data_IF_064578994261
#
_entry.id   IF_064578994261
#
_cell.length_a   1.000
_cell.length_b   1.000
_cell.length_c   1.000
_cell.angle_alpha   90.00
_cell.angle_beta   90.00
_cell.angle_gamma   90.00
#
_symmetry.space_group_name_H-M   'P 1'
#
loop_
_entity.id
_entity.type
_entity.pdbx_description
1 polymer ?
#
# COMPACT_ATOMS: atom_id res chain seq x y z
N UNK A 1 36.54 74.99 -51.07
CA UNK A 1 36.14 73.54 -51.08
C UNK A 1 36.39 72.62 -50.26
N UNK A 2 37.65 72.20 -49.71
CA UNK A 2 38.26 71.07 -49.17
C UNK A 2 37.73 71.18 -47.53
N UNK A 3 37.36 72.42 -46.71
CA UNK A 3 36.67 72.72 -45.67
C UNK A 3 35.44 72.06 -45.46
N UNK A 4 34.88 72.49 -46.50
CA UNK A 4 32.99 71.70 -46.56
C UNK A 4 32.70 70.15 -47.26
N UNK A 5 34.03 69.63 -47.39
CA UNK A 5 34.41 68.65 -47.65
C UNK A 5 35.03 67.70 -46.27
N UNK A 6 35.84 68.38 -45.61
CA UNK A 6 35.78 67.56 -43.95
C UNK A 6 34.53 68.12 -43.17
N UNK A 7 33.77 69.01 -43.08
CA UNK A 7 32.96 69.35 -42.53
C UNK A 7 31.59 68.37 -42.76
N UNK A 8 31.81 67.65 -43.94
CA UNK A 8 30.64 66.77 -44.54
C UNK A 8 31.23 65.44 -43.94
N UNK A 9 32.43 65.30 -44.12
CA UNK A 9 33.09 63.63 -43.91
C UNK A 9 32.89 63.39 -42.06
N UNK A 10 33.03 64.61 -41.49
CA UNK A 10 32.74 64.78 -39.82
C UNK A 10 31.48 63.94 -39.50
N UNK A 11 30.40 65.31 -40.16
CA UNK A 11 29.36 64.54 -40.23
C UNK A 11 29.03 63.58 -40.29
N UNK A 12 29.07 62.95 -41.13
CA UNK A 12 28.98 61.49 -41.90
C UNK A 12 29.68 60.25 -40.77
N UNK A 13 30.79 60.54 -40.60
CA UNK A 13 31.48 59.65 -39.11
C UNK A 13 30.39 59.85 -37.82
N UNK A 14 30.41 60.92 -37.31
CA UNK A 14 29.71 61.23 -36.20
C UNK A 14 28.16 60.34 -36.42
N UNK A 15 27.82 60.44 -37.34
CA UNK A 15 25.86 59.58 -37.85
C UNK A 15 26.25 58.35 -37.49
N UNK A 16 27.93 57.74 -38.23
CA UNK A 16 28.25 56.16 -38.40
C UNK A 16 28.65 56.24 -36.92
N UNK A 17 28.97 56.61 -36.03
CA UNK A 17 29.77 56.36 -34.42
C UNK A 17 28.49 56.26 -34.00
N UNK A 18 27.35 57.51 -34.02
CA UNK A 18 25.98 56.68 -33.29
C UNK A 18 25.12 55.89 -33.57
N UNK A 19 24.94 55.20 -35.04
CA UNK A 19 24.71 54.35 -35.25
C UNK A 19 25.03 53.33 -34.70
N UNK A 20 26.07 53.27 -34.72
CA UNK A 20 27.58 51.96 -34.19
C UNK A 20 26.93 51.81 -32.63
N UNK A 21 26.92 52.82 -32.24
CA UNK A 21 26.96 52.77 -30.48
C UNK A 21 25.29 52.24 -29.99
N UNK A 22 24.14 52.89 -30.80
CA UNK A 22 22.83 52.25 -30.86
C UNK A 22 22.77 51.15 -30.73
N UNK A 23 23.69 50.32 -31.87
CA UNK A 23 23.19 49.11 -32.32
C UNK A 23 24.24 48.36 -31.03
N UNK A 24 25.17 48.64 -30.55
CA UNK A 24 25.64 47.96 -29.56
C UNK A 24 24.99 48.15 -27.92
N UNK A 25 24.14 48.97 -27.69
CA UNK A 25 23.56 49.48 -26.83
C UNK A 25 22.27 48.34 -26.80
N UNK A 26 21.74 48.32 -28.64
CA UNK A 26 20.25 46.82 -28.29
C UNK A 26 21.28 45.73 -28.27
N UNK A 27 22.44 45.70 -28.54
CA UNK A 27 23.18 44.09 -28.77
C UNK A 27 23.54 44.11 -27.04
N UNK A 28 23.77 44.85 -25.91
CA UNK A 28 23.88 44.85 -24.90
C UNK A 28 22.78 44.66 -23.93
N UNK A 29 21.70 45.14 -24.30
CA UNK A 29 20.07 44.95 -23.49
C UNK A 29 20.28 43.55 -23.60
N UNK A 30 20.36 43.34 -24.60
CA UNK A 30 19.76 42.14 -25.08
C UNK A 30 20.17 40.76 -24.44
N UNK A 31 21.86 40.50 -24.42
CA UNK A 31 22.50 39.25 -24.21
C UNK A 31 22.70 40.35 -22.60
N UNK A 32 22.07 41.14 -21.40
CA UNK A 32 22.41 41.57 -20.27
C UNK A 32 23.71 42.26 -20.09
N UNK A 33 24.52 42.81 -20.88
CA UNK A 33 25.65 43.26 -20.76
C UNK A 33 25.98 44.36 -20.68
N UNK A 34 26.77 44.74 -20.10
CA UNK A 34 26.93 46.02 -19.39
C UNK A 34 27.49 47.18 -20.47
N UNK A 35 26.62 48.02 -21.16
CA UNK A 35 26.98 49.14 -22.22
C UNK A 35 28.09 49.56 -21.91
N UNK A 36 28.33 50.36 -20.91
CA UNK A 36 29.20 51.06 -20.17
C UNK A 36 30.39 50.74 -20.72
N UNK A 37 30.78 49.37 -19.82
CA UNK A 37 32.46 48.80 -20.15
C UNK A 37 32.70 48.31 -21.16
N UNK A 38 31.43 47.63 -22.37
CA UNK A 38 31.59 47.45 -23.17
C UNK A 38 31.57 48.80 -24.35
N UNK A 39 31.28 49.86 -24.38
CA UNK A 39 32.11 50.77 -25.14
C UNK A 39 33.23 51.52 -24.57
N UNK A 40 33.55 51.24 -23.41
CA UNK A 40 34.92 51.85 -22.92
C UNK A 40 36.04 50.89 -23.43
N UNK A 41 35.69 49.55 -23.53
CA UNK A 41 37.28 48.99 -24.46
C UNK A 41 37.24 49.38 -25.86
N UNK A 42 36.49 50.21 -26.48
CA UNK A 42 36.33 50.87 -27.45
C UNK A 42 37.24 52.27 -27.36
N UNK A 43 36.34 52.95 -26.64
CA UNK A 43 37.18 54.29 -26.11
C UNK A 43 36.19 55.01 -25.67
N UNK A 44 36.74 55.47 -24.58
CA UNK A 44 36.19 55.59 -23.30
C UNK A 44 35.28 57.46 -23.22
N UNK A 45 35.58 57.98 -24.60
CA UNK A 45 34.48 58.82 -24.57
C UNK A 45 33.20 58.69 -25.62
N UNK A 46 32.92 57.49 -25.37
CA UNK A 46 31.90 56.80 -26.59
C UNK A 46 30.89 56.30 -24.80
N UNK A 47 31.04 56.58 -23.77
CA UNK A 47 30.29 56.22 -22.13
C UNK A 47 29.63 57.45 -21.72
N UNK A 48 29.79 59.16 -22.86
CA UNK A 48 29.24 60.23 -22.62
C UNK A 48 29.08 60.71 -21.06
N UNK A 49 29.79 60.35 -20.05
CA UNK A 49 29.58 60.88 -18.97
C UNK A 49 30.67 61.97 -18.44
N UNK A 50 31.73 62.40 -19.76
CA UNK A 50 32.32 63.11 -19.35
C UNK A 50 32.00 64.30 -20.78
N UNK A 51 31.45 65.33 -20.14
CA UNK A 51 30.72 66.37 -21.10
C UNK A 51 31.71 67.43 -21.79
N UNK A 52 33.16 67.15 -21.14
CA UNK A 52 34.22 67.98 -22.11
C UNK A 52 34.91 67.22 -22.93
N UNK A 53 34.35 65.80 -22.94
CA UNK A 53 35.34 65.51 -24.36
C UNK A 53 34.40 65.04 -25.72
N UNK A 54 34.98 65.63 -26.77
CA UNK A 54 33.88 65.65 -27.87
C UNK A 54 34.17 63.59 -28.33
N UNK A 55 33.41 63.11 -28.35
CA UNK A 55 33.15 61.50 -29.56
C UNK A 55 34.34 61.54 -30.35
N UNK A 56 35.15 60.47 -30.06
CA UNK A 56 36.31 60.26 -31.45
C UNK A 56 35.45 59.37 -32.41
N UNK A 57 35.91 60.11 -33.65
CA UNK A 57 35.24 59.26 -34.57
C UNK A 57 36.49 59.40 -35.64
N UNK A 58 37.31 58.39 -35.28
CA UNK A 58 38.82 58.31 -35.58
C UNK A 58 38.66 56.67 -36.72
N UNK A 59 39.38 56.58 -37.34
CA UNK A 59 39.01 55.20 -38.12
C UNK A 59 39.49 54.05 -37.03
N UNK A 60 40.77 53.89 -35.70
CA UNK A 60 40.27 53.02 -35.49
C UNK A 60 38.75 53.14 -34.34
N UNK A 61 38.41 54.23 -34.12
CA UNK A 61 37.32 53.97 -33.32
C UNK A 61 36.11 53.43 -33.99
N UNK A 62 35.57 53.60 -35.16
CA UNK A 62 34.95 53.05 -36.13
C UNK A 62 35.14 51.69 -36.00
N UNK A 63 36.31 51.36 -35.97
CA UNK A 63 36.99 49.67 -36.61
C UNK A 63 36.54 49.12 -34.75
N UNK A 64 37.00 48.99 -34.25
CA UNK A 64 36.42 48.85 -32.65
C UNK A 64 35.26 48.65 -32.45
N UNK A 65 34.39 49.97 -33.15
CA UNK A 65 32.95 50.05 -33.18
C UNK A 65 32.62 48.51 -33.82
N UNK A 66 33.36 48.81 -35.29
CA UNK A 66 32.49 47.44 -35.57
C UNK A 66 32.97 45.74 -35.64
N UNK A 67 34.07 45.82 -35.08
CA UNK A 67 34.42 44.15 -34.49
C UNK A 67 34.05 44.34 -33.23
N UNK A 68 33.42 44.88 -32.09
CA UNK A 68 32.38 44.58 -30.96
C UNK A 68 31.44 44.73 -31.10
N UNK A 69 30.61 44.81 -32.25
CA UNK A 69 29.32 44.77 -33.10
C UNK A 69 29.03 43.42 -33.43
N UNK A 70 30.49 42.87 -34.59
CA UNK A 70 30.40 41.49 -34.77
C UNK A 70 30.83 40.49 -33.99
N UNK A 71 31.38 40.93 -32.13
CA UNK A 71 31.76 40.08 -31.54
C UNK A 71 29.99 39.83 -30.71
N UNK A 72 29.38 40.51 -30.57
CA UNK A 72 28.18 40.59 -29.82
C UNK A 72 26.97 39.90 -30.40
N UNK A 73 27.08 40.44 -32.62
CA UNK A 73 26.14 39.45 -33.17
C UNK A 73 26.80 37.81 -32.54
N UNK A 74 27.67 37.55 -32.61
CA UNK A 74 28.39 36.03 -32.49
C UNK A 74 27.86 35.57 -31.43
N UNK A 75 28.27 36.34 -30.23
CA UNK A 75 27.45 35.98 -29.13
C UNK A 75 26.17 36.09 -28.67
N UNK A 76 25.30 36.49 -29.26
CA UNK A 76 23.82 36.72 -29.45
C UNK A 76 23.38 35.52 -29.86
N UNK A 77 23.93 34.99 -31.23
CA UNK A 77 23.96 33.72 -32.45
C UNK A 77 23.98 33.02 -31.43
N UNK A 78 25.01 32.41 -30.70
CA UNK A 78 25.58 31.40 -29.77
C UNK A 78 24.95 31.20 -28.87
N UNK A 79 24.20 32.21 -27.59
CA UNK A 79 23.00 32.33 -26.60
C UNK A 79 22.16 31.71 -27.59
N UNK A 80 21.51 32.42 -28.06
CA UNK A 80 20.34 32.11 -28.71
C UNK A 80 19.70 30.68 -28.97
N UNK A 81 20.95 30.12 -30.31
CA UNK A 81 20.73 28.43 -29.87
C UNK A 81 21.04 27.39 -28.76
N UNK A 82 21.74 27.91 -27.91
CA UNK A 82 21.75 27.39 -26.78
C UNK A 82 20.41 27.16 -25.77
N UNK A 83 19.87 28.70 -25.87
CA UNK A 83 18.13 28.74 -25.20
C UNK A 83 17.78 28.09 -25.58
N UNK A 84 17.69 28.07 -27.04
CA UNK A 84 16.60 27.18 -27.63
C UNK A 84 16.56 25.96 -27.62
N UNK A 85 17.48 24.94 -27.40
CA UNK A 85 17.78 24.00 -27.08
C UNK A 85 17.20 23.57 -25.25
N UNK A 86 17.88 24.23 -24.85
CA UNK A 86 17.29 24.29 -23.37
C UNK A 86 15.52 24.38 -23.09
N UNK A 87 15.36 25.13 -23.97
CA UNK A 87 13.52 25.72 -23.83
C UNK A 87 13.04 24.02 -24.28
N UNK A 88 13.51 23.22 -25.32
CA UNK A 88 12.65 22.56 -25.69
C UNK A 88 12.66 21.51 -25.12
N UNK A 89 13.94 21.17 -24.19
CA UNK A 89 14.20 20.47 -23.19
C UNK A 89 12.80 20.58 -22.07
N UNK A 90 12.70 21.88 -21.79
CA UNK A 90 11.70 22.73 -20.79
C UNK A 90 10.58 22.10 -21.28
N UNK A 91 10.23 22.28 -22.57
CA UNK A 91 8.81 22.13 -22.74
C UNK A 91 8.24 20.33 -23.52
N UNK A 92 9.40 19.52 -23.29
CA UNK A 92 8.97 18.25 -23.17
C UNK A 92 8.94 17.79 -21.49
N UNK A 93 9.50 18.10 -20.63
CA UNK A 93 9.72 18.38 -19.56
C UNK A 93 8.12 19.18 -19.07
N UNK A 94 7.69 19.85 -19.17
CA UNK A 94 6.49 20.28 -18.80
C UNK A 94 5.01 19.51 -19.34
N UNK A 95 5.56 19.08 -20.33
CA UNK A 95 4.59 18.43 -21.29
C UNK A 95 4.51 17.05 -20.40
N UNK A 96 5.80 16.59 -20.12
CA UNK A 96 5.76 15.15 -19.58
C UNK A 96 5.19 15.02 -18.26
N UNK A 97 5.25 16.14 -17.29
CA UNK A 97 4.88 16.03 -15.94
C UNK A 97 3.79 16.72 -15.67
N UNK A 98 2.98 17.09 -16.99
CA UNK A 98 1.82 18.21 -16.81
C UNK A 98 1.82 19.48 -15.95
N UNK A 99 2.88 20.04 -16.10
CA UNK A 99 3.11 21.18 -14.79
C UNK A 99 2.29 22.24 -15.61
N UNK A 100 2.31 22.62 -13.87
CA UNK A 100 0.78 23.82 -14.30
C UNK A 100 0.89 24.86 -15.08
N UNK A 101 0.29 25.97 -15.11
CA UNK A 101 -0.13 26.83 -16.05
C UNK A 101 1.05 28.12 -15.66
N UNK A 102 1.03 27.97 -13.73
CA UNK A 102 1.59 29.31 -13.06
C UNK A 102 3.46 29.16 -13.04
N UNK A 103 3.49 27.64 -12.93
CA UNK A 103 5.05 27.06 -13.38
C UNK A 103 5.87 27.78 -14.56
N UNK A 104 4.99 27.49 -16.19
CA UNK A 104 5.15 27.55 -17.34
C UNK A 104 5.50 29.13 -17.09
N UNK A 105 4.45 30.15 -16.63
CA UNK A 105 4.25 31.50 -16.90
C UNK A 105 5.51 32.14 -16.62
N UNK A 106 6.03 31.57 -15.37
CA UNK A 106 7.48 31.95 -15.18
C UNK A 106 8.17 32.42 -15.95
N UNK A 107 8.58 31.47 -17.21
CA UNK A 107 9.67 31.38 -18.27
C UNK A 107 8.38 31.58 -19.68
N UNK A 108 7.33 31.56 -19.78
CA UNK A 108 6.36 32.64 -20.68
C UNK A 108 7.40 33.42 -21.94
N UNK A 109 8.61 34.33 -21.31
CA UNK A 109 9.12 35.27 -22.20
C UNK A 109 10.02 34.53 -22.98
N UNK A 110 10.93 33.77 -22.29
CA UNK A 110 12.13 32.73 -22.11
C UNK A 110 11.85 31.52 -23.57
N UNK A 111 10.10 30.89 -23.04
CA UNK A 111 9.74 30.29 -23.99
C UNK A 111 9.36 30.77 -25.61
N UNK A 112 8.87 32.04 -25.68
CA UNK A 112 8.78 32.44 -26.58
C UNK A 112 9.75 32.41 -27.44
N UNK A 113 11.33 32.47 -27.33
CA UNK A 113 12.15 32.46 -28.19
C UNK A 113 12.36 30.85 -28.96
N UNK A 114 11.72 30.00 -28.53
CA UNK A 114 11.49 28.69 -29.33
C UNK A 114 10.99 28.67 -31.13
N UNK A 115 10.52 30.17 -31.09
CA UNK A 115 9.68 29.79 -32.31
C UNK A 115 10.18 31.56 -33.33
N UNK A 116 11.19 32.27 -32.25
CA UNK A 116 11.60 33.76 -32.98
C UNK A 116 12.91 33.24 -33.89
N UNK A 117 12.86 34.62 -35.05
CA UNK A 117 14.27 34.93 -35.54
C UNK A 117 14.82 35.46 -35.05
N UNK A 118 16.23 35.36 -34.85
CA UNK A 118 17.62 36.31 -34.37
C UNK A 118 17.32 37.35 -34.30
N UNK A 119 16.62 38.61 -35.25
CA UNK A 119 15.85 39.72 -35.40
C UNK A 119 14.88 39.98 -34.43
N UNK A 120 14.29 39.53 -34.75
CA UNK A 120 13.09 39.39 -33.80
C UNK A 120 13.02 39.48 -32.05
N UNK A 121 14.16 38.63 -31.63
CA UNK A 121 14.60 39.06 -29.90
C UNK A 121 15.87 40.23 -30.23
N UNK A 122 14.33 41.23 -29.79
CA UNK A 122 14.79 42.73 -29.30
C UNK A 122 14.74 42.85 -27.66
N UNK A 123 13.73 41.86 -26.93
CA UNK A 123 13.39 42.14 -25.18
C UNK A 123 14.60 42.26 -24.48
N UNK A 124 14.92 43.14 -23.64
CA UNK A 124 16.24 43.55 -22.55
C UNK A 124 16.43 42.24 -21.85
N UNK A 125 17.57 41.58 -21.62
CA UNK A 125 17.98 40.73 -20.63
C UNK A 125 17.87 39.29 -20.88
N UNK A 126 16.78 38.65 -22.26
CA UNK A 126 16.06 37.86 -22.77
C UNK A 126 17.62 36.36 -23.02
N UNK A 127 18.22 37.10 -23.38
CA UNK A 127 19.62 36.18 -23.70
C UNK A 127 20.75 36.73 -22.88
N UNK A 128 20.52 37.18 -21.45
CA UNK A 128 21.72 37.01 -20.30
C UNK A 128 22.10 35.88 -19.85
N UNK A 129 23.16 35.39 -19.58
CA UNK A 129 24.00 34.21 -18.88
C UNK A 129 22.75 34.06 -17.55
N UNK A 130 22.28 35.21 -16.85
CA UNK A 130 21.64 34.73 -15.84
C UNK A 130 19.63 33.85 -16.10
N UNK A 131 19.21 34.38 -17.54
CA UNK A 131 18.16 33.66 -17.73
C UNK A 131 18.47 32.52 -18.56
N UNK A 132 19.64 32.39 -19.19
CA UNK A 132 19.91 31.14 -19.18
C UNK A 132 20.12 30.32 -17.97
N UNK A 133 20.98 30.52 -17.18
CA UNK A 133 21.30 29.69 -16.21
C UNK A 133 19.77 29.56 -15.44
N UNK A 134 19.19 30.73 -15.00
CA UNK A 134 18.32 29.98 -14.44
C UNK A 134 16.73 28.97 -15.17
N UNK A 135 16.92 28.94 -16.32
CA UNK A 135 16.42 27.79 -17.58
C UNK A 135 16.73 26.82 -17.53
N UNK A 136 18.37 26.95 -17.21
CA UNK A 136 19.00 25.44 -17.74
C UNK A 136 18.81 24.86 -15.82
N UNK A 137 19.19 25.46 -14.73
CA UNK A 137 18.31 25.34 -13.30
C UNK A 137 17.04 24.65 -13.36
N UNK A 138 16.17 25.22 -13.43
CA UNK A 138 14.28 24.39 -14.27
C UNK A 138 14.42 23.58 -14.62
N UNK A 139 15.15 22.92 -15.75
CA UNK A 139 15.39 22.01 -16.23
C UNK A 139 15.84 20.72 -15.81
N UNK A 140 17.08 21.23 -14.86
CA UNK A 140 17.67 20.07 -13.94
C UNK A 140 16.68 19.86 -12.81
N UNK A 141 16.11 20.80 -12.43
CA UNK A 141 14.88 20.77 -11.18
C UNK A 141 13.87 19.95 -11.81
N UNK A 142 13.27 20.12 -12.88
CA UNK A 142 12.40 19.27 -13.34
C UNK A 142 12.48 17.40 -13.22
N UNK A 143 13.93 17.58 -14.27
CA UNK A 143 14.40 16.55 -14.25
C UNK A 143 14.74 15.47 -12.75
N UNK A 144 15.18 16.00 -12.30
CA UNK A 144 15.08 15.39 -10.45
C UNK A 144 14.10 15.01 -9.73
N UNK A 145 12.77 15.96 -10.22
CA UNK A 145 11.52 15.79 -10.14
C UNK A 145 10.89 14.89 -10.74
N UNK A 146 10.94 14.51 -11.78
CA UNK A 146 10.74 13.21 -12.97
C UNK A 146 11.49 12.16 -12.35
N UNK A 147 12.45 12.00 -12.22
CA UNK A 147 13.02 10.97 -11.36
C UNK A 147 12.53 10.15 -9.79
N UNK A 148 12.40 11.19 -9.00
CA UNK A 148 11.73 11.21 -7.93
C UNK A 148 10.32 10.80 -8.02
N UNK A 149 9.51 11.27 -8.56
CA UNK A 149 8.20 10.96 -8.92
C UNK A 149 8.27 9.10 -9.82
N UNK A 150 9.38 8.88 -10.52
CA UNK A 150 9.55 8.09 -11.22
C UNK A 150 9.93 6.59 -9.73
N UNK A 151 11.17 6.94 -9.62
CA UNK A 151 10.91 6.17 -8.11
C UNK A 151 9.99 5.97 -7.20
N UNK A 152 8.80 6.88 -7.26
CA UNK A 152 7.33 6.26 -6.45
C UNK A 152 6.70 5.89 -6.76
N UNK A 153 6.26 5.92 -8.39
CA UNK A 153 5.98 5.29 -9.18
C UNK A 153 6.36 3.70 -9.15
N UNK A 154 7.55 3.26 -8.95
CA UNK A 154 7.98 2.39 -9.16
C UNK A 154 7.77 1.59 -8.04
N UNK A 155 7.65 2.20 -6.95
CA UNK A 155 7.68 1.67 -5.90
C UNK A 155 5.93 1.27 -5.19
N UNK A 156 5.28 2.68 -5.64
CA UNK A 156 3.44 2.22 -5.82
C UNK A 156 3.40 1.00 -6.16
N UNK A 157 3.58 0.77 -7.54
CA UNK A 157 3.57 -0.57 -8.67
C UNK A 157 3.76 -1.40 -7.40
N UNK A 158 5.19 -1.80 -7.15
CA UNK A 158 4.93 -2.52 -6.00
C UNK A 158 4.84 -2.95 -5.13
N UNK A 159 3.84 -1.97 -4.39
CA UNK A 159 3.16 -2.22 -3.39
C UNK A 159 1.76 -2.85 -3.80
N UNK A 160 1.71 -2.50 -5.29
CA UNK A 160 0.33 -3.35 -5.43
C UNK A 160 0.56 -4.68 -5.97
N UNK A 161 1.75 -5.04 -6.56
CA UNK A 161 2.27 -6.56 -6.78
C UNK A 161 2.01 -6.99 -5.45
N UNK A 162 2.63 -6.41 -4.35
CA UNK A 162 2.63 -7.03 -2.97
C UNK A 162 1.27 -7.31 -2.38
N UNK A 163 0.04 -6.24 -2.56
CA UNK A 163 -0.88 -6.45 -2.11
C UNK A 163 -2.07 -7.80 -3.05
N UNK A 164 -1.55 -7.92 -4.55
CA UNK A 164 -2.19 -8.81 -5.31
C UNK A 164 -1.86 -10.29 -4.76
N UNK A 165 -0.08 -10.27 -4.50
CA UNK A 165 0.40 -11.40 -4.23
C UNK A 165 -0.22 -12.09 -2.75
N UNK A 166 -0.27 -11.17 -1.91
CA UNK A 166 -1.24 -11.45 0.03
C UNK A 166 -2.32 -11.71 0.01
N UNK A 167 -3.48 -11.18 -1.26
CA UNK A 167 -4.41 -11.44 -1.50
C UNK A 167 -4.89 -13.00 -1.79
N UNK A 168 -3.68 -13.12 -2.46
CA UNK A 168 -3.61 -14.89 -3.35
C UNK A 168 -2.81 -15.52 -2.85
N UNK A 169 -2.46 -14.83 -1.31
CA UNK A 169 -1.40 -15.97 -0.39
C UNK A 169 -0.22 -16.58 -0.93
N UNK A 170 0.36 -15.82 -2.28
CA UNK A 170 1.53 -16.09 -2.38
C UNK A 170 2.56 -15.10 -2.37
N UNK A 171 3.97 -15.76 -2.32
CA UNK A 171 5.06 -14.88 -2.23
C UNK A 171 5.66 -13.87 -3.23
N UNK A 172 5.18 -12.49 -3.13
CA UNK A 172 6.40 -11.77 -4.21
C UNK A 172 7.76 -12.07 -4.41
N UNK A 173 8.37 -11.70 -5.79
CA UNK A 173 9.76 -11.91 -6.15
C UNK A 173 10.87 -10.89 -4.81
N UNK A 174 11.78 -12.03 -4.09
CA UNK A 174 12.57 -10.91 -3.42
C UNK A 174 13.71 -9.97 -4.07
N UNK A 175 13.79 -10.59 -5.65
CA UNK A 175 14.47 -9.63 -5.95
C UNK A 175 14.00 -8.29 -6.52
N UNK A 176 12.57 -8.02 -6.86
CA UNK A 176 12.29 -6.85 -6.94
C UNK A 176 11.57 -6.07 -5.22
N UNK A 177 12.35 -6.35 -4.12
CA UNK A 177 12.05 -5.95 -3.04
C UNK A 177 11.98 -4.38 -2.84
N UNK A 178 11.64 -3.85 -2.16
CA UNK A 178 11.58 -2.09 -2.24
C UNK A 178 13.32 -1.76 -2.05
N UNK A 179 13.77 -2.34 -0.81
CA UNK A 179 15.02 -2.03 -0.57
C UNK A 179 16.00 -2.21 -1.71
N UNK A 180 15.90 -3.40 -2.31
CA UNK A 180 16.96 -3.67 -3.57
C UNK A 180 16.63 -2.76 -4.93
N UNK A 181 15.24 -2.62 -4.71
CA UNK A 181 14.60 -1.57 -6.19
C UNK A 181 15.62 0.03 -5.96
N UNK A 182 15.14 0.40 -4.51
CA UNK A 182 15.55 1.66 -4.03
C UNK A 182 17.42 1.61 -4.35
N UNK A 183 18.05 1.06 -4.15
CA UNK A 183 19.04 0.31 -4.23
C UNK A 183 19.71 0.64 -5.54
N UNK A 184 19.14 0.04 -6.38
CA UNK A 184 19.07 -0.17 -8.37
C UNK A 184 19.37 1.24 -8.95
N UNK A 185 17.67 1.87 -8.71
CA UNK A 185 17.40 2.97 -8.93
C UNK A 185 18.83 4.51 -8.28
N UNK A 186 19.34 4.40 -6.82
CA UNK A 186 20.11 5.38 -6.59
C UNK A 186 21.43 5.56 -6.98
N UNK A 187 22.30 3.98 -7.11
CA UNK A 187 23.11 3.72 -8.19
C UNK A 187 23.04 4.17 -9.77
N UNK A 188 21.80 4.31 -10.29
CA UNK A 188 21.79 5.02 -11.67
C UNK A 188 22.24 3.01 -12.44
N UNK A 189 22.43 2.04 -12.08
CA UNK A 189 22.46 0.92 -12.75
C UNK A 189 21.44 0.57 -13.36
N UNK A 190 19.88 0.77 -13.31
CA UNK A 190 19.13 0.69 -13.84
C UNK A 190 17.96 1.44 -14.09
N UNK A 191 17.56 1.70 -15.35
CA UNK A 191 16.30 2.90 -15.32
C UNK A 191 15.02 2.39 -15.01
N UNK A 192 14.26 3.48 -13.88
CA UNK A 192 13.16 3.48 -13.41
C UNK A 192 12.19 2.64 -14.45
N UNK A 193 11.73 3.48 -15.74
CA UNK A 193 10.88 2.60 -16.58
C UNK A 193 11.13 1.31 -16.76
N UNK A 194 12.17 0.73 -16.73
CA UNK A 194 12.16 -0.48 -17.40
C UNK A 194 11.94 -1.63 -16.14
N UNK A 195 12.26 -0.87 -15.04
CA UNK A 195 11.83 -1.56 -13.45
C UNK A 195 10.18 -1.60 -13.32
N UNK A 196 9.48 -0.51 -13.36
CA UNK A 196 8.59 -0.39 -13.86
C UNK A 196 7.33 -1.66 -14.71
N UNK A 197 8.02 -1.41 -15.74
CA UNK A 197 7.42 -2.40 -16.70
C UNK A 197 7.54 -3.63 -16.60
N UNK A 198 8.55 -4.38 -15.60
CA UNK A 198 8.83 -5.48 -15.19
C UNK A 198 8.12 -5.96 -14.08
N UNK A 199 8.31 -4.77 -12.84
CA UNK A 199 6.66 -5.00 -11.60
C UNK A 199 5.21 -5.40 -12.38
N UNK A 200 4.83 -4.36 -13.46
CA UNK A 200 3.46 -4.63 -14.18
C UNK A 200 3.36 -5.95 -15.01
N UNK A 201 4.49 -6.63 -15.44
CA UNK A 201 4.27 -7.61 -15.86
C UNK A 201 4.09 -8.95 -15.17
N UNK A 202 4.95 -8.65 -13.73
CA UNK A 202 4.84 -9.45 -12.68
C UNK A 202 3.68 -9.46 -11.93
N UNK A 203 2.76 -7.80 -11.74
CA UNK A 203 1.12 -8.06 -11.61
C UNK A 203 0.29 -9.04 -12.13
N UNK A 204 0.37 -8.64 -13.63
CA UNK A 204 -0.37 -9.24 -14.38
C UNK A 204 -0.16 -10.96 -14.58
N UNK A 205 0.87 -11.11 -14.19
CA UNK A 205 1.41 -12.56 -13.86
C UNK A 205 0.37 -13.28 -12.53
N UNK A 206 0.80 -12.34 -11.29
CA UNK A 206 0.50 -12.69 -10.72
C UNK A 206 -1.17 -12.66 -9.95
N UNK A 207 -1.86 -11.14 -10.96
CA UNK A 207 -3.51 -11.76 -11.04
C UNK A 207 -3.82 -13.10 -11.72
N UNK A 208 -3.18 -13.41 -13.21
CA UNK A 208 -3.35 -14.42 -14.03
C UNK A 208 -3.30 -15.88 -13.01
N UNK A 209 -2.17 -16.05 -11.89
CA UNK A 209 -2.56 -16.87 -11.20
C UNK A 209 -3.33 -17.12 -10.03
N UNK A 210 -3.67 -15.39 -9.36
CA UNK A 210 -4.96 -15.44 -8.64
C UNK A 210 -6.61 -16.15 -9.15
N UNK A 211 -6.22 -15.89 -10.24
CA UNK A 211 -7.73 -16.51 -10.96
C UNK A 211 -7.74 -18.00 -10.99
N UNK A 212 -6.78 -18.57 -11.19
CA UNK A 212 -6.47 -20.01 -10.87
C UNK A 212 -6.63 -20.33 -10.10
N UNK A 213 -6.06 -19.96 -8.72
CA UNK A 213 -6.27 -20.53 -7.31
C UNK A 213 -7.79 -20.23 -6.83
N UNK A 214 -8.44 -19.41 -7.60
CA UNK A 214 -9.88 -19.18 -7.08
C UNK A 214 -10.32 -19.97 -6.42
N UNK A 215 -10.96 -20.91 -7.48
CA UNK A 215 -11.38 -22.18 -6.70
C UNK A 215 -11.17 -22.81 -5.45
N UNK A 216 -9.47 -23.00 -5.29
CA UNK A 216 -9.19 -23.93 -4.21
C UNK A 216 -9.32 -22.98 -2.88
N UNK A 217 -8.70 -21.11 -3.83
CA UNK A 217 -8.75 -20.09 -1.85
C UNK A 217 -10.42 -20.26 -2.04
N UNK A 218 -11.43 -20.63 -2.33
CA UNK A 218 -12.88 -20.40 -1.71
C UNK A 218 -13.27 -21.94 -1.49
N UNK A 219 -12.90 -23.04 -1.40
CA UNK A 219 -12.64 -23.87 -0.85
C UNK A 219 -11.64 -24.11 0.75
N UNK A 220 -11.06 -23.17 0.40
CA UNK A 220 -9.87 -22.78 2.06
C UNK A 220 -10.89 -22.27 3.01
N UNK A 221 -11.52 -21.09 1.93
CA UNK A 221 -12.50 -19.99 3.07
C UNK A 221 -13.55 -20.96 3.40
N UNK A 222 -14.25 -22.17 3.20
CA UNK A 222 -15.41 -22.88 3.09
C UNK A 222 -14.86 -23.68 4.64
N UNK A 223 -13.78 -24.34 4.45
CA UNK A 223 -13.29 -25.12 5.17
C UNK A 223 -12.66 -24.05 6.75
N UNK A 224 -12.07 -23.36 6.31
CA UNK A 224 -11.47 -22.15 7.62
C UNK A 224 -12.59 -21.69 8.39
N UNK A 225 -14.41 -21.17 7.73
CA UNK A 225 -15.44 -21.37 8.66
C UNK A 225 -16.27 -22.59 9.06
N UNK A 226 -15.83 -23.68 8.43
CA UNK A 226 -16.22 -24.88 9.02
C UNK A 226 -15.13 -25.14 10.55
N UNK A 227 -14.43 -24.94 10.23
CA UNK A 227 -13.29 -25.12 11.52
C UNK A 227 -13.58 -23.79 12.74
N UNK A 228 -14.02 -22.10 12.13
CA UNK A 228 -14.47 -21.02 13.27
C UNK A 228 -15.86 -21.86 13.77
N UNK A 229 -16.71 -22.25 13.02
CA UNK A 229 -18.08 -22.90 13.90
C UNK A 229 -17.63 -24.08 14.69
N UNK A 230 -16.69 -25.02 14.36
CA UNK A 230 -16.22 -26.19 15.02
C UNK A 230 -15.96 -25.34 16.31
N UNK A 231 -15.20 -24.46 16.57
CA UNK A 231 -14.67 -23.65 18.18
C UNK A 231 -15.72 -23.25 18.74
N UNK A 232 -16.21 -22.50 18.03
CA UNK A 232 -18.16 -22.25 18.71
C UNK A 232 -18.48 -23.30 19.24
N UNK A 233 -18.63 -24.08 18.40
CA UNK A 233 -19.81 -25.40 19.16
C UNK A 233 -18.89 -25.86 20.37
N UNK A 234 -17.70 -26.11 19.87
CA UNK A 234 -16.57 -26.17 21.59
C UNK A 234 -16.85 -25.53 22.58
N UNK A 235 -16.57 -24.40 22.13
CA UNK A 235 -17.39 -23.20 23.13
C UNK A 235 -18.28 -23.46 24.02
N UNK A 236 -19.54 -23.26 23.26
CA UNK A 236 -20.72 -23.75 23.41
C UNK A 236 -20.92 -25.08 24.08
N UNK A 237 -20.33 -26.09 24.20
CA UNK A 237 -20.79 -27.06 24.53
C UNK A 237 -20.16 -27.32 25.99
N UNK A 238 -19.36 -26.44 26.15
CA UNK A 238 -18.50 -26.07 27.97
C UNK A 238 -19.49 -25.65 28.68
N UNK A 239 -20.24 -24.45 28.34
CA UNK A 239 -21.18 -23.48 28.45
C UNK A 239 -22.07 -24.43 30.10
N UNK A 240 -21.84 -24.44 30.82
CA UNK A 240 -22.97 -25.08 31.67
C UNK A 240 -24.02 -23.79 31.77
N UNK A 241 -24.41 -23.02 31.34
CA UNK A 241 -25.34 -22.52 31.26
C UNK A 241 -26.20 -22.41 29.95
N UNK A 242 -26.05 -23.68 28.87
CA UNK A 242 -26.03 -23.56 27.84
C UNK A 242 -27.71 -24.05 27.50
N UNK A 243 -28.55 -24.43 28.76
CA UNK A 243 -29.80 -25.00 28.69
C UNK A 243 -30.49 -24.14 29.64
N UNK A 244 -30.12 -22.80 30.42
CA UNK A 244 -30.27 -21.83 31.16
C UNK A 244 -31.86 -21.68 29.60
N UNK A 245 -32.88 -20.77 30.75
CA UNK A 245 -34.42 -20.59 29.88
C UNK A 245 -34.55 -19.47 29.67
N UNK A 246 -32.92 -18.77 28.80
CA UNK A 246 -33.02 -17.37 28.48
C UNK A 246 -33.97 -17.51 27.27
N UNK A 247 -34.24 -15.79 27.15
CA UNK A 247 -34.64 -15.49 25.26
C UNK A 247 -33.73 -15.75 24.59
N UNK A 248 -33.21 -16.68 23.44
CA UNK A 248 -32.59 -16.94 22.34
C UNK A 248 -31.75 -18.26 22.67
N UNK A 249 -32.03 -19.15 23.54
CA UNK A 249 -31.09 -20.63 23.80
C UNK A 249 -32.01 -21.76 22.71
N UNK A 250 -33.11 -21.82 22.23
CA UNK A 250 -34.01 -21.93 20.80
C UNK A 250 -32.94 -21.83 19.91
N UNK A 251 -32.34 -20.64 19.43
CA UNK A 251 -31.49 -20.62 18.24
C UNK A 251 -30.03 -20.93 18.32
N UNK A 252 -29.48 -20.77 19.38
CA UNK A 252 -28.51 -21.39 19.74
C UNK A 252 -28.14 -22.61 19.54
N UNK A 253 -29.33 -23.42 20.02
CA UNK A 253 -29.66 -25.09 19.86
C UNK A 253 -29.45 -25.50 18.74
N UNK A 254 -30.49 -24.52 17.62
CA UNK A 254 -30.11 -24.53 16.19
C UNK A 254 -29.11 -24.47 15.71
N UNK A 255 -28.28 -23.73 16.23
CA UNK A 255 -27.11 -23.55 15.41
C UNK A 255 -25.77 -24.30 15.87
N UNK A 256 -26.17 -24.61 17.19
CA UNK A 256 -25.08 -25.71 17.35
C UNK A 256 -25.83 -26.87 16.55
N UNK A 257 -26.51 -27.54 16.29
CA UNK A 257 -27.16 -28.50 16.11
C UNK A 257 -26.73 -28.70 14.15
N UNK A 258 -26.89 -27.40 13.46
CA UNK A 258 -25.90 -26.92 12.00
C UNK A 258 -24.52 -27.45 11.86
N UNK A 259 -24.16 -26.55 12.80
CA UNK A 259 -22.52 -27.03 13.82
C UNK A 259 -22.05 -28.07 13.63
N UNK A 260 -22.95 -29.22 14.33
CA UNK A 260 -22.26 -30.62 14.59
C UNK A 260 -22.71 -30.88 13.12
N UNK A 261 -23.91 -30.80 12.32
CA UNK A 261 -23.67 -31.42 10.58
C UNK A 261 -22.45 -30.89 9.75
N UNK A 262 -22.05 -29.51 10.36
CA UNK A 262 -21.07 -29.14 9.49
C UNK A 262 -19.73 -29.45 9.67
N UNK A 263 -19.52 -29.87 11.15
CA UNK A 263 -18.12 -29.98 11.57
C UNK A 263 -17.95 -31.69 11.21
N UNK A 264 -19.14 -32.74 10.82
CA UNK A 264 -19.14 -33.91 10.19
C UNK A 264 -18.82 -34.23 9.14
N UNK A 265 -18.46 -33.02 8.50
CA UNK A 265 -18.52 -32.48 7.17
C UNK A 265 -17.07 -31.98 6.97
N UNK A 266 -16.61 -31.81 7.71
CA UNK A 266 -14.92 -31.22 7.51
C UNK A 266 -13.55 -32.17 7.11
N UNK A 267 -13.96 -33.26 7.65
CA UNK A 267 -13.02 -34.64 6.97
C UNK A 267 -13.07 -34.97 5.64
N UNK A 268 -14.33 -34.69 4.95
CA UNK A 268 -14.65 -34.71 3.76
C UNK A 268 -14.40 -33.20 2.80
N UNK A 269 -14.29 -32.20 3.06
CA UNK A 269 -14.13 -30.98 2.65
C UNK A 269 -12.52 -30.95 2.56
N UNK A 270 -11.82 -31.43 3.93
CA UNK A 270 -9.81 -31.62 3.85
C UNK A 270 -9.72 -32.47 2.60
N UNK A 271 -10.23 -33.82 2.47
CA UNK A 271 -10.10 -34.99 1.38
C UNK A 271 -10.64 -34.04 -0.23
N UNK A 272 -11.75 -33.49 0.26
CA UNK A 272 -11.73 -33.09 -1.06
C UNK A 272 -11.04 -31.73 -1.69
N UNK A 273 -10.08 -30.71 -0.70
CA UNK A 273 -9.33 -30.06 -1.20
C UNK A 273 -7.66 -30.23 -1.18
N UNK A 274 -7.45 -31.68 -0.40
CA UNK A 274 -6.14 -32.01 -0.76
C UNK A 274 -6.38 -32.78 -2.70
N UNK A 275 -7.53 -33.64 -3.00
CA UNK A 275 -7.56 -33.78 -4.07
C UNK A 275 -7.72 -32.55 -5.22
N UNK A 276 -8.25 -31.04 -5.20
CA UNK A 276 -8.20 -30.06 -5.75
C UNK A 276 -6.97 -29.72 -5.89
N UNK A 277 -5.91 -29.43 -5.05
CA UNK A 277 -5.03 -29.04 -4.34
C UNK A 277 -3.61 -29.99 -5.64
N UNK A 278 -4.01 -31.13 -6.08
CA UNK A 278 -3.18 -32.08 -6.17
C UNK A 278 -3.53 -31.69 -7.70
N UNK A 279 -4.75 -31.84 -8.41
CA UNK A 279 -5.20 -31.46 -9.66
C UNK A 279 -4.56 -30.47 -10.06
N UNK A 280 -4.41 -29.39 -9.33
CA UNK A 280 -4.22 -28.11 -9.78
C UNK A 280 -2.56 -27.76 -10.27
N UNK A 281 -1.50 -28.28 -9.02
CA UNK A 281 -0.27 -29.06 -9.00
C UNK A 281 -0.24 -29.81 -10.22
N UNK A 282 -0.65 -30.87 -10.46
CA UNK A 282 -0.80 -31.85 -11.56
C UNK A 282 -0.52 -31.19 -13.22
N UNK A 283 -1.71 -29.99 -13.01
CA UNK A 283 -2.22 -29.13 -14.25
C UNK A 283 -0.72 -27.85 -14.46
N UNK A 284 -0.66 -27.47 -13.26
CA UNK A 284 0.70 -26.15 -13.65
C UNK A 284 1.97 -26.80 -13.17
N UNK A 285 2.17 -27.61 -13.25
CA UNK A 285 3.80 -28.55 -12.60
C UNK A 285 4.45 -27.85 -11.35
N UNK A 286 3.43 -27.47 -10.59
CA UNK A 286 4.07 -26.26 -9.26
C UNK A 286 3.28 -26.62 -8.46
N UNK A 287 4.47 -27.06 -6.84
CA UNK A 287 3.34 -26.67 -5.71
C UNK A 287 2.39 -25.74 -5.51
N UNK A 288 1.48 -26.40 -5.05
CA UNK A 288 0.41 -25.10 -4.30
C UNK A 288 1.00 -24.72 -3.02
N UNK A 289 1.79 -23.48 -2.83
CA UNK A 289 2.22 -22.93 -1.91
C UNK A 289 1.01 -21.66 -1.39
N UNK A 290 0.93 -21.73 0.03
CA UNK A 290 -0.30 -20.96 0.79
C UNK A 290 0.27 -19.91 1.80
N UNK A 291 1.14 -19.06 1.63
CA UNK A 291 2.15 -18.56 2.30
C UNK A 291 3.33 -19.07 2.71
N UNK A 292 3.95 -19.72 1.59
CA UNK A 292 5.03 -20.12 1.26
C UNK A 292 5.34 -21.49 1.73
N UNK A 293 3.73 -21.96 2.77
CA UNK A 293 3.83 -22.98 3.01
C UNK A 293 2.88 -24.29 1.86
N UNK A 294 3.39 -25.31 1.61
CA UNK A 294 3.00 -26.25 0.71
C UNK A 294 1.11 -26.48 1.32
N UNK A 295 0.36 -26.30 0.95
CA UNK A 295 -1.25 -26.53 0.90
C UNK A 295 -1.52 -27.71 1.76
N UNK A 296 -1.24 -28.68 0.53
CA UNK A 296 -1.30 -29.89 0.91
C UNK A 296 0.05 -30.54 2.48
N UNK A 297 0.47 -29.98 2.48
CA UNK A 297 1.09 -30.23 4.35
C UNK A 297 0.48 -29.73 5.21
N UNK A 298 0.14 -28.51 5.01
CA UNK A 298 -0.50 -27.64 5.98
C UNK A 298 -2.23 -28.87 6.35
N UNK A 299 -2.79 -29.28 5.35
CA UNK A 299 -4.21 -29.87 5.55
C UNK A 299 -4.03 -31.38 5.86
N UNK A 300 -2.88 -32.01 5.69
CA UNK A 300 -2.74 -33.60 5.98
C UNK A 300 -2.50 -33.23 7.84
N UNK A 301 -1.50 -32.31 8.07
CA UNK A 301 -1.44 -31.79 9.76
C UNK A 301 -2.47 -31.71 10.20
N UNK A 302 -3.79 -30.94 9.80
CA UNK A 302 -4.74 -30.69 10.35
C UNK A 302 -5.45 -31.70 10.25
N UNK A 303 -5.51 -32.86 9.33
CA UNK A 303 -6.37 -34.09 9.03
C UNK A 303 -6.15 -34.95 10.32
N UNK A 304 -4.17 -35.01 10.53
CA UNK A 304 -3.54 -35.78 11.85
C UNK A 304 -4.21 -35.14 13.58
N UNK A 305 -3.87 -33.24 13.15
CA UNK A 305 -4.41 -33.00 14.72
C UNK A 305 -5.76 -33.30 14.79
N UNK A 306 -6.98 -33.57 13.75
CA UNK A 306 -8.13 -34.11 14.12
C UNK A 306 -8.34 -35.27 14.89
N UNK A 307 -7.33 -36.25 14.00
CA UNK A 307 -7.44 -37.77 14.37
C UNK A 307 -6.85 -37.70 16.00
N UNK A 308 -6.17 -37.11 16.73
CA UNK A 308 -6.05 -37.09 17.57
C UNK A 308 -6.58 -36.64 18.61
N UNK A 309 -7.06 -35.49 18.54
CA UNK A 309 -8.31 -34.41 19.36
C UNK A 309 -9.17 -35.70 19.79
N UNK A 310 -9.54 -36.56 18.33
CA UNK A 310 -10.97 -37.65 18.94
C UNK A 310 -10.47 -38.45 19.53
N UNK A 311 -9.05 -38.83 19.54
CA UNK A 311 -8.59 -40.31 20.30
C UNK A 311 -8.45 -39.58 21.63
N UNK A 312 -7.77 -38.49 21.94
CA UNK A 312 -8.08 -37.93 23.07
C UNK A 312 -9.08 -37.48 23.80
N UNK A 313 -10.10 -37.42 23.47
CA UNK A 313 -11.25 -37.62 23.69
C UNK A 313 -11.96 -38.91 24.20
N UNK A 314 -11.60 -39.79 23.12
CA UNK A 314 -12.09 -41.32 23.46
C UNK A 314 -11.20 -41.79 24.86
N UNK A 315 -10.06 -41.49 24.81
CA UNK A 315 -9.40 -41.91 26.22
C UNK A 315 -9.84 -41.38 27.10
N UNK A 316 -10.47 -39.77 27.05
CA UNK A 316 -11.45 -39.30 28.16
C UNK A 316 -12.78 -39.53 29.06
N UNK A 317 -13.11 -39.90 27.87
CA UNK A 317 -14.50 -41.10 28.08
C UNK A 317 -13.83 -42.20 28.68
N UNK A 318 -13.27 -43.09 28.20
CA UNK A 318 -12.75 -44.43 29.01
C UNK A 318 -12.34 -44.41 30.10
N UNK A 319 -11.47 -43.16 30.64
CA UNK A 319 -11.21 -42.60 31.86
C UNK A 319 -12.30 -42.53 32.89
N UNK A 320 -13.76 -41.83 32.30
CA UNK A 320 -14.01 -41.40 33.33
C UNK A 320 -15.16 -42.78 33.38
N UNK A 321 -15.20 -43.68 32.46
CA UNK A 321 -16.02 -45.01 32.57
C UNK A 321 -15.31 -45.77 33.33
N UNK A 322 -13.91 -46.15 33.44
CA UNK A 322 -13.56 -46.93 34.34
C UNK A 322 -13.49 -46.20 35.32
N UNK A 323 -13.27 -44.71 36.17
CA UNK A 323 -13.53 -44.18 37.34
C UNK A 323 -15.10 -44.28 37.48
N UNK A 324 -16.08 -44.45 37.31
CA UNK A 324 -17.33 -44.68 37.45
C UNK A 324 -17.77 -46.37 37.48
N UNK A 325 -16.75 -47.21 36.97
CA UNK A 325 -17.06 -48.49 37.35
C UNK A 325 -16.27 -48.75 38.61
N UNK A 326 -14.77 -48.11 38.94
CA UNK A 326 -14.41 -48.34 40.30
C UNK A 326 -15.63 -47.69 41.71
N UNK A 327 -16.07 -46.32 41.28
CA UNK A 327 -16.96 -46.04 41.97
C UNK A 327 -18.38 -46.87 42.56
N UNK A 328 -18.52 -47.50 41.54
CA UNK A 328 -19.74 -48.34 41.22
C UNK A 328 -19.53 -49.66 42.02
N UNK A 329 -18.04 -50.10 42.16
CA UNK A 329 -17.76 -51.07 42.77
C UNK A 329 -17.28 -51.29 44.20
N UNK A 330 -16.93 -49.38 43.98
CA UNK A 330 -16.63 -49.25 45.96
C UNK A 330 -17.78 -49.22 46.20
N UNK A 331 -19.21 -48.77 45.86
CA UNK A 331 -20.53 -48.84 46.38
C UNK A 331 -21.10 -50.41 46.25
N UNK A 332 -20.96 -50.81 45.87
CA UNK A 332 -21.40 -52.40 45.94
C UNK A 332 -20.46 -53.11 47.10
N UNK A 333 -19.33 -53.24 47.29
CA UNK A 333 -18.82 -53.60 48.22
C UNK A 333 -18.98 -52.69 49.78
N UNK A 334 -19.75 -52.15 49.70
CA UNK A 334 -20.51 -51.03 50.83
C UNK A 334 -21.84 -51.21 51.20
N UNK A 335 -22.57 -52.54 50.83
CA UNK A 335 -23.60 -52.92 51.12
C UNK A 335 -24.59 -52.35 50.91
N UNK A 336 -25.83 -52.45 50.46
CA UNK A 336 -27.38 -52.08 50.26
C UNK A 336 -27.51 -51.10 51.20
N UNK A 337 -27.42 -50.35 51.90
CA UNK A 337 -28.16 -49.69 52.53
C UNK A 337 -29.56 -48.79 51.94
N UNK A 338 -31.02 -48.72 52.71
CA UNK A 338 -32.08 -49.02 52.10
C UNK A 338 -32.11 -47.26 52.04
N UNK A 339 -31.98 -46.31 51.30
CA UNK A 339 -32.60 -45.30 50.51
C UNK A 339 -33.39 -44.32 51.77
N UNK A 340 -33.36 -43.40 52.32
CA UNK A 340 -34.49 -43.12 53.14
C UNK A 340 -35.23 -42.53 52.28
N UNK A 341 -36.81 -42.84 52.42
CA UNK A 341 -38.21 -42.63 52.21
C UNK A 341 -38.05 -41.05 52.31
N UNK A 342 -38.27 -40.65 51.64
CA UNK A 342 -38.91 -38.99 50.79
C UNK A 342 -40.11 -39.23 51.21
N UNK A 343 -40.72 -38.66 52.41
CA UNK A 343 -42.12 -38.46 52.23
C UNK A 343 -42.87 -37.25 51.95
N UNK A 344 -43.92 -37.25 50.62
CA UNK A 344 -44.85 -36.76 49.99
C UNK A 344 -45.65 -36.16 51.33
N UNK A 345 -45.19 -34.76 51.56
CA UNK A 345 -46.27 -34.12 52.14
C UNK A 345 -47.37 -33.19 51.07
N UNK A 346 -48.39 -33.32 50.43
CA UNK A 346 -49.04 -32.28 50.04
C UNK A 346 -50.14 -32.74 50.95
N UNK A 347 -50.35 -31.47 51.64
CA UNK A 347 -51.39 -30.99 53.14
C UNK A 347 -52.64 -31.23 52.05
N UNK A 348 -53.45 -32.53 52.13
CA UNK A 348 -54.79 -32.43 52.17
C UNK A 348 -55.80 -32.32 53.35
N UNK A 349 -56.09 -31.07 54.01
CA UNK A 349 -57.52 -31.35 54.73
C UNK A 349 -58.53 -31.81 54.32
N UNK A 350 -58.86 -32.89 54.78
CA UNK A 350 -60.66 -33.41 54.68
C UNK A 350 -61.22 -33.50 55.85
N UNK A 351 -62.63 -32.80 55.50
CA UNK A 351 -63.78 -33.11 56.54
C UNK A 351 -64.72 -32.83 55.24
N UNK A 352 -66.35 -32.99 55.13
CA UNK A 352 -66.79 -34.48 55.81
C UNK A 352 -67.87 -34.67 54.21
N UNK A 353 -68.86 -35.89 54.80
CA UNK A 353 -69.34 -36.37 54.44
C UNK A 353 -70.22 -37.60 52.76
N UNK A 354 -70.23 -38.49 52.78
CA UNK A 354 -70.25 -39.38 52.10
C UNK A 354 -71.86 -39.06 51.74
N UNK A 355 -72.89 -38.91 50.61
CA UNK A 355 -72.94 -40.48 49.65
C UNK A 355 -73.73 -39.75 48.05
N UNK A 356 -73.75 -40.90 47.08
CA UNK A 356 -74.14 -41.49 45.90
C UNK A 356 -74.18 -40.48 45.12
N UNK A 357 -74.40 -40.98 43.73
CA UNK A 357 -74.32 -40.73 42.20
C UNK A 357 -73.65 -41.33 41.30
N UNK A 358 -73.83 -41.82 40.52
CA UNK A 358 -73.27 -42.69 39.12
C UNK A 358 -73.23 -41.24 37.88
N UNK A 359 -71.91 -41.49 37.63
CA UNK A 359 -71.26 -40.70 36.61
C UNK A 359 -69.94 -40.65 35.95
N UNK A 360 -70.01 -41.40 34.50
CA UNK A 360 -69.30 -42.00 33.77
C UNK A 360 -67.94 -40.98 33.31
N UNK A 361 -66.51 -41.66 33.75
CA UNK A 361 -65.48 -40.78 32.87
C UNK A 361 -65.02 -40.99 31.68
N UNK A 362 -64.79 -40.31 30.66
CA UNK A 362 -64.22 -40.25 29.33
C UNK A 362 -63.06 -41.59 29.17
N UNK A 363 -63.40 -41.76 27.99
CA UNK A 363 -62.34 -42.00 26.83
C UNK A 363 -61.72 -41.02 26.25
N UNK A 364 -59.99 -41.13 25.88
CA UNK A 364 -59.27 -40.20 24.75
C UNK A 364 -59.69 -40.04 23.76
N UNK A 365 -59.03 -39.12 22.64
CA UNK A 365 -59.28 -38.87 21.57
C UNK A 365 -58.29 -38.76 20.49
N UNK A 366 -57.64 -39.11 19.52
CA UNK A 366 -56.57 -38.64 18.56
C UNK A 366 -57.48 -38.26 17.21
N UNK A 367 -56.67 -37.47 16.46
CA UNK A 367 -56.95 -36.45 15.27
C UNK A 367 -58.50 -36.38 14.57
N UNK A 368 -58.88 -35.26 14.21
CA UNK A 368 -59.11 -35.34 12.37
C UNK A 368 -58.72 -33.75 12.11
N UNK A 369 -58.77 -33.85 11.09
CA UNK A 369 -58.01 -33.02 9.90
C UNK A 369 -59.55 -32.56 9.02
N UNK A 370 -59.27 -30.97 8.77
CA UNK A 370 -60.37 -30.63 7.46
C UNK A 370 -59.69 -29.50 7.03
N UNK A 371 -60.15 -29.10 5.61
CA UNK A 371 -59.16 -28.53 4.64
C UNK A 371 -60.45 -27.66 4.08
N UNK A 372 -60.12 -26.30 3.72
CA UNK A 372 -60.83 -25.62 2.34
C UNK A 372 -60.90 -23.69 3.11
N UNK A 373 -60.11 -23.24 2.19
CA UNK A 373 -60.10 -22.35 1.22
C UNK A 373 -60.11 -20.91 0.87
N UNK A 374 -59.05 -20.23 0.48
CA UNK A 374 -58.84 -18.95 -0.27
C UNK A 374 -59.85 -17.87 0.51
N UNK A 375 -59.17 -16.69 0.31
CA UNK A 375 -59.57 -15.57 0.01
C UNK A 375 -57.99 -14.09 0.36
N UNK A 376 -57.24 -13.76 -0.65
CA UNK A 376 -56.16 -12.45 0.00
C UNK A 376 -57.20 -11.52 0.07
N UNK A 377 -56.71 -10.04 0.53
CA UNK A 377 -55.75 -8.87 0.02
C UNK A 377 -54.79 -8.51 1.04
N UNK A 378 -53.48 -8.11 0.51
CA UNK A 378 -52.53 -6.97 0.70
C UNK A 378 -52.35 -6.39 1.90
N UNK A 379 -50.81 -6.08 1.72
CA UNK A 379 -50.18 -4.89 2.77
C UNK A 379 -49.80 -5.16 3.91
N UNK A 380 -48.41 -5.79 4.30
CA UNK A 380 -47.47 -4.95 4.89
C UNK A 380 -46.20 -5.38 5.62
N UNK A 381 -45.47 -4.80 4.80
CA UNK A 381 -43.51 -5.63 4.85
C UNK A 381 -43.46 -4.39 6.18
N UNK A 382 -42.55 -5.30 7.16
CA UNK A 382 -41.97 -4.41 7.73
C UNK A 382 -40.03 -5.01 7.32
N UNK A 383 -39.85 -3.78 6.82
CA UNK A 383 -38.50 -3.68 6.78
C UNK A 383 -37.82 -3.10 8.66
N UNK A 384 -36.85 -3.34 8.92
CA UNK A 384 -36.42 -3.15 9.83
C UNK A 384 -34.52 -3.45 9.94
N UNK A 385 -34.35 -2.66 9.87
CA UNK A 385 -32.90 -2.18 9.56
C UNK A 385 -32.31 -3.32 10.85
N UNK A 386 -30.78 -4.18 10.67
CA UNK A 386 -30.33 -3.96 11.35
C UNK A 386 -28.48 -4.28 11.08
N UNK A 387 -28.02 -2.81 10.73
CA UNK A 387 -26.50 -2.51 9.76
C UNK A 387 -25.87 -2.14 11.51
N UNK A 388 -24.27 -2.50 10.81
CA UNK A 388 -23.29 -2.57 11.45
C UNK A 388 -22.44 -3.11 13.28
N UNK A 389 -21.61 -2.77 12.68
CA UNK A 389 -20.44 -4.15 13.73
C UNK A 389 -20.22 -5.40 13.53
N UNK A 390 -19.68 -5.99 13.07
CA UNK A 390 -18.14 -5.59 13.27
C UNK A 390 -17.35 -6.25 11.77
N UNK A 391 -16.95 -5.47 11.18
CA UNK A 391 -15.82 -5.56 9.85
C UNK A 391 -14.28 -5.43 10.19
N UNK A 392 -14.18 -6.09 11.39
CA UNK A 392 -12.47 -5.84 11.97
C UNK A 392 -12.09 -7.21 12.37
N UNK A 393 -12.67 -8.08 11.40
CA UNK A 393 -12.24 -9.38 11.36
C UNK A 393 -11.51 -10.03 10.27
N UNK A 394 -10.95 -9.15 9.61
CA UNK A 394 -10.59 -9.61 8.15
C UNK A 394 -8.71 -9.46 8.03
N UNK A 395 -8.58 -9.37 9.59
CA UNK A 395 -7.17 -9.57 9.43
C UNK A 395 -6.33 -11.00 9.83
N UNK A 396 -5.60 -11.50 8.07
CA UNK A 396 -5.06 -12.35 8.11
C UNK A 396 -4.92 -13.73 8.89
N UNK A 397 -5.82 -14.28 9.03
CA UNK A 397 -5.59 -15.66 9.68
C UNK A 397 -5.18 -16.58 8.72
N UNK A 398 -3.55 -16.40 8.85
CA UNK A 398 -2.26 -17.68 8.51
C UNK A 398 -2.75 -18.56 8.98
N UNK A 399 -2.12 -19.79 7.94
CA UNK A 399 -2.32 -20.65 8.42
C UNK A 399 -1.41 -20.99 9.04
N UNK A 400 -0.92 -21.06 10.44
CA UNK A 400 0.27 -21.35 11.31
C UNK A 400 0.34 -22.65 11.14
N UNK A 401 1.79 -23.20 10.80
CA UNK A 401 2.60 -24.46 11.11
C UNK A 401 3.00 -24.38 12.41
N UNK A 402 2.70 -25.04 13.91
CA UNK A 402 3.21 -25.02 14.72
C UNK A 402 4.75 -25.14 15.07
N UNK A 403 5.93 -23.87 15.43
CA UNK A 403 7.08 -25.02 15.29
C UNK A 403 7.12 -25.65 16.59
N UNK A 404 8.32 -27.01 16.17
CA UNK A 404 8.27 -27.57 17.23
C UNK A 404 9.46 -27.89 18.20
N UNK A 405 8.38 -27.43 19.74
CA UNK A 405 9.23 -27.72 20.69
C UNK A 405 9.19 -28.47 22.04
N UNK A 406 10.45 -29.45 21.78
CA UNK A 406 10.56 -30.46 22.78
C UNK A 406 10.82 -30.16 24.04
N UNK A 407 9.95 -30.75 25.23
CA UNK A 407 10.40 -31.14 26.44
C UNK A 407 10.86 -30.04 27.68
N UNK A 408 9.92 -30.01 28.61
CA UNK A 408 10.34 -29.42 29.60
C UNK A 408 11.06 -29.65 30.84
N UNK A 409 11.81 -29.19 31.75
CA UNK A 409 12.54 -29.76 33.19
C UNK A 409 12.46 -28.85 33.72
N UNK A 410 11.91 -28.83 34.73
CA UNK A 410 11.54 -28.40 35.97
C UNK A 410 12.39 -27.08 36.46
N UNK A 411 11.89 -26.91 37.40
CA UNK A 411 12.13 -26.07 39.06
C UNK A 411 13.35 -24.60 39.12
N UNK A 412 12.48 -23.36 39.58
CA UNK A 412 12.47 -22.24 40.26
C UNK A 412 12.54 -22.70 41.81
N UNK A 413 13.99 -22.25 41.89
CA UNK A 413 14.61 -21.28 43.64
C UNK A 413 15.73 -20.71 43.75
N UNK A 414 15.04 -19.78 43.80
CA UNK A 414 16.32 -19.24 44.95
C UNK A 414 15.98 -17.00 44.43
N UNK A 415 15.89 -16.94 45.65
CA UNK A 415 15.51 -15.35 45.62
C UNK A 415 16.70 -14.35 45.83
N UNK A 416 16.99 -12.98 45.68
CA UNK A 416 17.72 -12.22 46.68
C UNK A 416 18.58 -11.69 45.75
N UNK A 417 19.31 -10.41 45.53
CA UNK A 417 18.86 -9.34 45.49
C UNK A 417 19.56 -8.12 45.35
N UNK A 418 19.38 -6.93 45.14
CA UNK A 418 19.52 -5.65 45.38
C UNK A 418 20.81 -5.29 44.77
N UNK A 419 20.86 -3.67 44.12
CA UNK A 419 21.81 -2.83 43.90
C UNK A 419 22.65 -2.42 42.22
N UNK A 420 22.23 -1.28 41.95
CA UNK A 420 23.17 0.06 41.99
C UNK A 420 24.57 0.11 42.36
N UNK A 421 25.42 0.49 41.19
CA UNK A 421 26.20 1.79 41.26
C UNK A 421 27.38 1.29 40.47
N UNK A 422 27.42 2.91 39.63
CA UNK A 422 28.32 3.28 38.76
C UNK A 422 29.76 3.42 38.71
N UNK A 423 30.45 3.46 37.43
CA UNK A 423 31.54 4.08 37.57
C UNK A 423 32.60 2.32 37.03
N UNK A 424 33.47 2.94 36.10
CA UNK A 424 34.30 4.10 35.56
C UNK A 424 35.35 3.39 34.18
N UNK A 425 35.47 4.13 33.26
CA UNK A 425 36.57 4.39 32.07
C UNK A 425 37.83 5.31 33.11
N UNK A 426 38.75 5.05 32.03
CA UNK A 426 39.82 4.85 30.94
C UNK A 426 40.86 4.06 31.27
N UNK A 427 41.55 3.24 30.23
CA UNK A 427 42.63 3.44 29.50
C UNK A 427 43.14 3.04 28.23
N UNK A 428 43.63 3.88 27.96
CA UNK A 428 44.79 3.83 26.52
C UNK A 428 45.88 3.32 26.76
N UNK A 429 46.65 2.78 26.13
CA UNK A 429 47.73 3.70 25.07
C UNK A 429 47.69 2.66 23.71
N UNK A 430 48.26 4.09 23.02
CA UNK A 430 48.63 3.58 21.58
C UNK A 430 50.18 4.66 21.24
N UNK A 431 50.79 3.28 21.15
CA UNK A 431 51.83 4.19 20.09
C UNK A 431 52.51 3.04 18.81
N UNK A 432 52.95 3.46 17.97
CA UNK A 432 53.31 3.18 16.89
C UNK A 432 52.57 2.96 15.86
N UNK A 433 52.59 3.73 14.37
CA UNK A 433 53.63 4.46 13.64
C UNK A 433 53.53 5.10 12.85
#
# INVERSE_FOLDING_TARGET
>A
MQLRNLQKEKSDRLQKVFIYVDEVHGLCAVLGMDFAETVKEVHPSLHGTNSENSTNISDSTLEGLTQTILKLKAEKKTRLMKLQEIVEKLHKLWNLMESAEQERRQFAKVAAVLGSSEEEITSPGILSLKAIQETEEEVERLTKQKASRMKELVLKKRLELEDVCRNAHMEPDMNTAPEKIIALIDSGLVDPCELLCSIEVQIAKANEESLTRKDIMERVDKWLSACDEETWLEEYNQDDNRYSAGRGAHLNLKRAEKARILVQKIPSMIDNLIAKTFAWEDETNVPFLYDGVRLVAILEEQKLRRAQREEDKRRSRDQKKLQSLLLKEKELIFGSKPSPRKTNSFNRRMSNHHSNGNGTGFMTPVPRRVSAGSATPELLTPRSYSGRYNNYFKENRRLTAAPLNFSAVSKEDSMSSFASISGSEPDSPLYLH
#
